data_IF_008137230721
#
_entry.id   IF_008137230721
#
_cell.length_a   1.000
_cell.length_b   1.000
_cell.length_c   1.000
_cell.angle_alpha   90.00
_cell.angle_beta   90.00
_cell.angle_gamma   90.00
#
_symmetry.space_group_name_H-M   'P 1'
#
loop_
_entity.id
_entity.type
_entity.pdbx_description
1 polymer ?
#
# COMPACT_ATOMS: atom_id res chain seq x y z
N UNK A 1 11.11 15.95 3.87
CA UNK A 1 10.77 14.80 4.51
C UNK A 1 10.01 13.69 3.68
N UNK A 2 10.97 13.17 4.00
CA UNK A 2 10.25 11.49 3.19
C UNK A 2 9.27 11.06 3.70
N UNK A 3 8.48 10.90 3.27
CA UNK A 3 7.01 9.79 3.68
C UNK A 3 7.17 8.40 3.01
N UNK A 4 7.56 6.90 3.76
CA UNK A 4 7.23 6.24 3.28
C UNK A 4 5.85 5.30 3.88
N UNK A 5 5.21 4.87 2.66
CA UNK A 5 4.05 4.26 2.84
C UNK A 5 3.85 3.06 2.14
N UNK A 6 2.90 2.30 2.90
CA UNK A 6 2.66 1.18 1.68
C UNK A 6 0.79 0.91 1.51
N UNK A 7 0.56 1.24 0.11
CA UNK A 7 -0.49 1.19 -0.48
C UNK A 7 -1.13 -0.45 -0.87
N UNK A 8 -2.37 -0.67 -1.53
CA UNK A 8 -3.07 -1.38 -1.56
C UNK A 8 -3.93 -1.03 -3.12
N UNK A 9 -4.22 -2.06 -3.68
CA UNK A 9 -5.42 -1.77 -5.18
C UNK A 9 -6.11 -3.29 -4.70
N UNK A 10 -7.25 -3.01 -5.19
CA UNK A 10 -8.03 -4.00 -5.62
C UNK A 10 -7.49 -5.03 -7.51
N UNK A 11 -7.65 -5.81 -7.09
CA UNK A 11 -7.27 -6.73 -8.46
C UNK A 11 -7.76 -6.72 -9.54
N UNK A 12 -9.09 -5.85 -9.72
CA UNK A 12 -10.38 -6.07 -10.20
C UNK A 12 -10.03 -4.48 -11.04
N UNK A 13 -9.85 -4.20 -12.27
CA UNK A 13 -10.07 -3.04 -12.82
C UNK A 13 -11.32 -2.13 -12.67
N UNK A 14 -12.82 -3.15 -12.83
CA UNK A 14 -13.83 -2.66 -12.65
C UNK A 14 -14.20 -2.14 -10.70
N UNK A 15 -13.41 -2.46 -9.82
CA UNK A 15 -13.98 -1.78 -8.58
C UNK A 15 -13.47 -0.91 -8.34
N UNK A 16 -14.01 0.03 -7.93
CA UNK A 16 -13.82 1.26 -7.27
C UNK A 16 -13.60 1.83 -6.16
N UNK A 17 -12.81 0.55 -5.62
CA UNK A 17 -12.83 0.49 -4.56
C UNK A 17 -10.99 2.01 -4.10
N UNK A 18 -11.42 2.76 -3.78
CA UNK A 18 -10.88 4.36 -3.78
C UNK A 18 -9.94 4.54 -1.90
N UNK A 19 -8.19 4.45 -2.25
CA UNK A 19 -7.76 4.64 -1.65
C UNK A 19 -7.06 5.24 -0.43
N UNK A 20 -8.23 6.14 -0.19
CA UNK A 20 -7.60 7.03 1.21
C UNK A 20 -7.11 6.47 2.25
N UNK A 21 -7.63 5.53 2.86
CA UNK A 21 -8.06 5.04 4.71
C UNK A 21 -6.55 3.99 4.39
N UNK A 22 -5.94 3.22 3.92
CA UNK A 22 -5.52 2.04 3.91
C UNK A 22 -3.90 2.24 3.27
N UNK A 23 -3.10 3.51 3.91
CA UNK A 23 -1.74 3.90 4.22
C UNK A 23 -1.60 3.44 5.25
N UNK A 24 -0.71 2.70 5.24
CA UNK A 24 0.74 2.18 6.30
C UNK A 24 1.66 3.21 6.13
N UNK A 25 1.83 3.56 6.97
CA UNK A 25 3.03 4.51 7.10
C UNK A 25 4.31 3.54 7.53
N UNK A 26 4.92 3.89 7.06
CA UNK A 26 6.60 3.25 7.42
C UNK A 26 8.03 3.76 7.74
N UNK A 27 8.84 3.59 8.63
CA UNK A 27 10.15 3.84 9.18
C UNK A 27 10.63 4.35 7.41
N UNK A 28 11.09 3.45 6.19
CA UNK A 28 11.65 3.64 5.61
C UNK A 28 11.11 3.10 4.02
N UNK A 29 12.27 2.69 3.34
CA UNK A 29 11.76 2.97 1.79
C UNK A 29 12.17 0.79 2.01
N UNK A 30 13.01 0.38 2.54
CA UNK A 30 13.01 -1.09 3.24
C UNK A 30 12.15 -2.14 3.77
N UNK A 31 11.68 -1.13 4.57
CA UNK A 31 10.10 -1.19 5.61
C UNK A 31 9.40 -1.61 4.84
N UNK A 32 8.79 -0.29 3.91
CA UNK A 32 7.90 -0.11 3.26
C UNK A 32 7.79 -1.15 1.85
N UNK A 33 8.69 -1.84 1.58
CA UNK A 33 8.83 -2.84 0.32
C UNK A 33 8.78 -4.12 1.24
N UNK A 34 9.47 -4.46 2.09
CA UNK A 34 9.04 -5.83 2.82
C UNK A 34 7.77 -5.79 3.24
N UNK A 35 6.77 -4.74 3.89
CA UNK A 35 5.56 -5.00 4.39
C UNK A 35 4.94 -5.39 3.11
N UNK A 36 4.79 -5.33 1.85
CA UNK A 36 4.35 -5.28 0.90
C UNK A 36 4.12 -6.49 0.43
N UNK A 37 5.60 -7.36 0.25
CA UNK A 37 5.40 -8.34 -0.31
C UNK A 37 5.36 -9.31 1.02
N UNK A 38 5.65 -9.42 1.93
CA UNK A 38 5.10 -10.19 3.19
C UNK A 38 3.13 -10.04 3.09
N UNK A 39 2.40 -8.78 2.64
CA UNK A 39 1.20 -8.57 2.67
C UNK A 39 0.67 -9.42 1.51
N UNK A 40 1.18 -9.41 0.25
CA UNK A 40 1.39 -10.55 -0.94
C UNK A 40 1.23 -11.56 -0.78
N UNK A 41 2.25 -11.95 0.03
CA UNK A 41 3.06 -13.32 0.06
C UNK A 41 1.65 -14.04 1.26
N UNK A 42 0.76 -13.36 1.90
CA UNK A 42 -0.28 -13.68 2.69
C UNK A 42 -1.67 -14.06 1.87
N UNK A 43 -1.77 -13.15 0.98
CA UNK A 43 -2.67 -13.52 -0.23
C UNK A 43 -2.26 -14.83 -0.70
N UNK A 44 -1.25 -15.24 -1.05
CA UNK A 44 -0.98 -16.56 -1.66
C UNK A 44 -1.68 -17.69 -0.58
N UNK A 45 -1.15 -17.53 0.63
CA UNK A 45 -1.95 -18.59 1.51
C UNK A 45 -3.29 -18.50 1.68
N UNK A 46 -4.30 -17.60 0.96
CA UNK A 46 -5.68 -17.48 1.13
C UNK A 46 -6.00 -17.10 2.68
N UNK A 47 -5.20 -16.22 3.23
CA UNK A 47 -4.95 -15.40 4.92
C UNK A 47 -6.18 -14.17 4.24
N UNK A 48 -6.96 -14.06 3.84
CA UNK A 48 -8.07 -13.11 4.16
C UNK A 48 -7.88 -11.63 3.79
N UNK A 49 -6.89 -11.15 3.59
CA UNK A 49 -6.73 -10.21 2.66
C UNK A 49 -7.69 -9.99 1.43
N UNK A 50 -9.13 -9.77 1.29
CA UNK A 50 -10.28 -9.66 0.30
C UNK A 50 -10.53 -8.22 0.44
N UNK A 51 -10.96 -7.70 -1.10
CA UNK A 51 -11.49 -6.27 -1.27
C UNK A 51 -12.60 -6.40 -0.36
N UNK A 52 -12.72 -5.16 0.57
CA UNK A 52 -13.76 -5.23 1.23
C UNK A 52 -15.45 -4.93 0.72
N UNK A 53 -15.22 -4.31 -0.78
CA UNK A 53 -15.82 -3.96 -1.87
C UNK A 53 -16.18 -4.99 -2.14
N UNK A 54 -15.52 -5.60 -3.19
CA UNK A 54 -16.02 -6.80 -4.58
C UNK A 54 -15.24 -8.19 -4.01
N UNK A 55 -14.93 -8.44 -2.42
CA UNK A 55 -14.55 -9.91 -2.21
C UNK A 55 -13.20 -10.66 -2.87
N UNK A 56 -12.38 -9.62 -3.69
CA UNK A 56 -11.48 -9.99 -5.11
C UNK A 56 -10.38 -9.90 -3.97
N UNK A 57 -8.84 -10.91 -4.84
CA UNK A 57 -7.99 -10.14 -4.39
C UNK A 57 -7.12 -8.81 -3.74
N UNK A 58 -6.52 -8.40 -3.05
CA UNK A 58 -5.80 -7.21 -3.02
C UNK A 58 -4.31 -7.20 -3.42
N UNK A 59 -3.90 -6.55 -4.02
CA UNK A 59 -2.42 -5.78 -4.42
C UNK A 59 -1.54 -5.07 -3.17
N UNK A 60 -0.60 -5.09 -2.35
CA UNK A 60 0.06 -4.14 -1.97
C UNK A 60 1.12 -3.83 -2.32
N UNK A 61 1.71 -2.51 -2.19
CA UNK A 61 2.65 -2.01 -2.94
C UNK A 61 3.28 -0.91 -2.29
N UNK A 62 4.55 -0.84 -2.00
CA UNK A 62 5.58 0.52 -1.57
C UNK A 62 5.30 1.84 -2.30
N UNK A 63 5.24 2.93 -1.77
CA UNK A 63 5.40 4.19 -1.92
C UNK A 63 5.73 4.74 -1.00
N UNK A 64 6.55 5.75 -2.23
CA UNK A 64 7.56 6.74 -1.11
C UNK A 64 7.05 8.45 -2.33
N UNK A 65 7.36 9.00 -1.20
CA UNK A 65 7.02 10.68 -1.26
C UNK A 65 7.97 11.29 -1.04
N UNK A 66 8.70 11.93 -1.66
CA UNK A 66 10.18 12.93 -1.44
C UNK A 66 8.90 14.71 -1.29
N UNK A 67 8.95 15.06 -0.18
CA UNK A 67 8.69 15.89 0.09
C UNK A 67 9.75 16.98 -0.62
N UNK A 68 9.66 18.07 -1.76
CA UNK A 68 10.49 18.77 -1.54
C UNK A 68 10.50 19.81 -0.53
N UNK A 69 12.50 19.84 -0.17
CA UNK A 69 12.65 21.08 0.89
C UNK A 69 12.13 22.41 1.03
N UNK A 70 11.58 22.80 2.06
CA UNK A 70 10.48 23.91 2.73
C UNK A 70 11.62 25.20 2.07
N UNK A 71 11.84 26.22 1.09
CA UNK A 71 13.28 26.98 1.48
C UNK A 71 11.95 27.96 2.40
N UNK A 72 12.57 27.89 3.82
CA UNK A 72 12.60 29.33 5.00
C UNK A 72 13.38 30.02 3.72
N UNK A 73 12.49 31.26 3.50
CA UNK A 73 13.36 32.47 3.35
C UNK A 73 13.38 33.28 4.59
#
# INVERSE_FOLDING_TARGET
MNSYKVRSCCSTSGCDYVYHRDIIQTINHESSFSFSMFMNGLNELDVKMKCPQCGQRMFFYPVSSIAEPVHCD
#
